data_IF_875111759898
#
_entry.id   IF_875111759898
#
_cell.length_a   1.000
_cell.length_b   1.000
_cell.length_c   1.000
_cell.angle_alpha   90.00
_cell.angle_beta   90.00
_cell.angle_gamma   90.00
#
_symmetry.space_group_name_H-M   'P 1'
#
loop_
_entity.id
_entity.type
_entity.pdbx_description
1 polymer ?
#
# COMPACT_ATOMS: atom_id res chain seq x y z
N UNK A 1 -2.57 -19.11 38.23
CA UNK A 1 -3.51 -18.78 36.59
C UNK A 1 -4.14 -17.54 36.20
N UNK A 2 -3.45 -16.37 35.52
CA UNK A 2 -3.72 -15.67 35.68
C UNK A 2 -5.01 -15.74 34.62
N UNK A 3 -6.20 -14.97 35.21
CA UNK A 3 -7.25 -15.26 33.70
C UNK A 3 -7.15 -14.01 32.91
N UNK A 4 -6.56 -14.31 31.88
CA UNK A 4 -6.54 -12.79 30.86
C UNK A 4 -7.78 -13.45 30.09
N UNK A 5 -8.65 -12.12 30.77
CA UNK A 5 -9.69 -12.14 29.62
C UNK A 5 -9.42 -11.19 28.35
N UNK A 6 -9.73 -12.09 27.33
CA UNK A 6 -9.30 -11.87 25.87
C UNK A 6 -10.63 -10.09 25.69
N UNK A 7 -11.85 -10.24 26.16
CA UNK A 7 -12.45 -9.33 25.87
C UNK A 7 -12.10 -7.94 26.45
N UNK A 8 -11.60 -8.07 27.57
CA UNK A 8 -10.95 -6.93 28.31
C UNK A 8 -9.46 -6.30 27.56
N UNK A 9 -8.63 -7.13 27.40
CA UNK A 9 -7.65 -6.78 26.57
C UNK A 9 -7.84 -6.58 25.69
N UNK A 10 -9.42 -6.47 24.60
CA UNK A 10 -9.44 -6.18 23.45
C UNK A 10 -10.40 -4.36 23.65
N UNK A 11 -11.02 -4.32 25.05
CA UNK A 11 -11.25 -2.47 25.36
C UNK A 11 -10.03 -1.74 25.59
N UNK A 12 -9.22 -2.30 26.12
CA UNK A 12 -7.80 -1.89 26.92
C UNK A 12 -7.21 -1.26 25.44
N UNK A 13 -6.70 -2.20 24.11
CA UNK A 13 -6.59 -1.70 23.44
C UNK A 13 -6.70 -0.76 22.67
N UNK A 14 -8.38 -0.92 22.36
CA UNK A 14 -9.22 0.24 22.11
C UNK A 14 -9.40 1.83 22.39
N UNK A 15 -8.92 1.87 23.74
CA UNK A 15 -8.43 2.71 24.65
C UNK A 15 -7.14 3.45 24.24
N UNK A 16 -6.46 2.69 24.24
CA UNK A 16 -4.70 3.16 23.98
C UNK A 16 -4.74 3.74 22.77
N UNK A 17 -5.38 2.75 21.75
CA UNK A 17 -5.62 3.43 19.93
C UNK A 17 -6.52 4.79 20.24
N UNK A 18 -7.27 4.66 20.93
CA UNK A 18 -8.21 6.13 21.11
C UNK A 18 -7.24 7.74 21.39
N UNK A 19 -6.59 7.01 22.69
CA UNK A 19 -5.97 8.13 23.20
C UNK A 19 -4.59 8.53 22.66
N UNK A 20 -3.67 7.45 21.88
CA UNK A 20 -2.90 7.66 20.65
C UNK A 20 -3.16 8.69 19.72
N UNK A 21 -4.33 8.22 19.14
CA UNK A 21 -5.29 9.53 17.89
C UNK A 21 -4.88 10.54 18.50
N UNK A 22 -6.39 11.06 20.25
CA UNK A 22 -6.41 12.13 20.54
C UNK A 22 -5.10 12.95 20.55
N UNK A 23 -3.81 12.27 21.23
CA UNK A 23 -2.60 12.95 21.57
C UNK A 23 -1.96 13.65 20.50
N UNK A 24 -2.24 13.00 19.28
CA UNK A 24 -1.57 13.58 17.58
C UNK A 24 -0.46 12.78 17.40
N UNK A 25 -0.25 11.45 18.30
CA UNK A 25 0.28 10.71 18.24
C UNK A 25 -0.21 9.60 16.47
N UNK A 26 -0.51 9.58 15.66
CA UNK A 26 -1.76 9.10 15.36
C UNK A 26 -0.35 8.21 14.30
N UNK A 27 -0.60 7.30 14.01
CA UNK A 27 0.82 6.32 12.66
C UNK A 27 -0.15 7.16 11.40
N UNK A 28 1.31 8.27 10.87
CA UNK A 28 0.78 8.27 9.62
C UNK A 28 0.33 7.40 8.72
N UNK A 29 -0.46 7.23 8.43
CA UNK A 29 -1.30 6.13 7.47
C UNK A 29 -0.99 7.33 6.20
N UNK A 30 -0.28 6.49 5.57
CA UNK A 30 -0.14 6.43 3.90
C UNK A 30 -1.60 6.89 3.35
N UNK A 31 -2.29 7.83 2.60
CA UNK A 31 -3.52 8.02 2.08
C UNK A 31 -4.33 6.83 1.41
N UNK A 32 -4.75 6.46 1.97
CA UNK A 32 -5.19 4.89 1.10
C UNK A 32 -5.91 5.06 -0.57
N UNK A 33 -6.20 6.30 -0.92
CA UNK A 33 -6.88 6.62 -1.99
C UNK A 33 -5.95 6.66 -2.99
N UNK A 34 -4.54 7.28 -2.72
CA UNK A 34 -3.73 7.60 -3.33
C UNK A 34 -2.69 6.16 -3.73
N UNK A 35 -2.88 5.55 -2.74
CA UNK A 35 -2.20 3.88 -2.71
C UNK A 35 -2.87 3.36 -3.67
N UNK A 36 -4.07 2.85 -3.42
CA UNK A 36 -5.20 2.28 -4.37
C UNK A 36 -4.74 2.57 -6.09
N UNK A 37 -5.04 4.25 -6.32
CA UNK A 37 -4.98 5.07 -7.25
C UNK A 37 -3.82 4.40 -8.42
N UNK A 38 -2.34 4.41 -7.65
CA UNK A 38 -1.23 4.37 -8.23
C UNK A 38 -1.19 2.75 -8.24
N UNK A 39 -1.31 2.13 -7.31
CA UNK A 39 -2.03 0.30 -7.48
C UNK A 39 -2.30 0.19 -8.91
N UNK A 40 -3.20 0.84 -9.02
CA UNK A 40 -4.09 0.51 -10.46
C UNK A 40 -3.31 0.96 -11.75
N UNK A 41 -2.60 2.18 -11.22
CA UNK A 41 -2.07 2.75 -12.91
C UNK A 41 -0.80 1.91 -13.31
N UNK A 42 -0.27 1.24 -12.30
CA UNK A 42 1.18 0.33 -12.27
C UNK A 42 0.59 -1.22 -13.02
N UNK A 43 -0.37 -1.70 -12.70
CA UNK A 43 -1.28 -2.72 -13.07
C UNK A 43 -1.40 -2.12 -14.53
N UNK A 44 -1.88 -0.79 -15.01
CA UNK A 44 -2.38 -0.56 -16.00
C UNK A 44 -1.26 -0.31 -17.23
N UNK A 45 -0.49 0.30 -16.83
CA UNK A 45 0.76 0.10 -17.43
C UNK A 45 1.32 -1.60 -18.33
N UNK A 46 1.40 -2.38 -17.02
CA UNK A 46 1.77 -3.44 -16.83
C UNK A 46 1.47 -4.36 -18.24
N UNK A 47 -0.10 -3.87 -18.20
CA UNK A 47 -1.02 -4.47 -19.74
C UNK A 47 -0.46 -3.77 -20.96
N UNK A 48 0.08 -2.56 -20.81
CA UNK A 48 0.16 -1.94 -22.21
C UNK A 48 1.20 -2.54 -22.35
N UNK A 49 2.33 -2.52 -21.19
CA UNK A 49 3.43 -2.79 -21.82
C UNK A 49 3.69 -4.15 -22.43
N UNK A 50 2.56 -5.68 -22.05
CA UNK A 50 2.32 -6.64 -22.54
C UNK A 50 1.53 -6.95 -23.88
N UNK A 51 0.91 -5.77 -23.98
CA UNK A 51 0.58 -5.38 -25.42
C UNK A 51 1.44 -4.71 -26.50
N UNK A 52 2.12 -4.49 -26.25
CA UNK A 52 3.51 -3.86 -26.80
C UNK A 52 4.20 -4.79 -27.23
N UNK A 53 4.54 -6.53 -26.68
CA UNK A 53 5.26 -7.26 -27.06
C UNK A 53 5.25 -7.18 -28.39
N UNK A 54 4.12 -7.97 -28.82
CA UNK A 54 4.16 -8.36 -30.48
C UNK A 54 4.71 -7.31 -31.20
N UNK A 55 5.22 -5.85 -30.83
CA UNK A 55 5.49 -4.77 -31.86
C UNK A 55 7.25 -4.50 -31.70
N UNK A 56 7.12 -4.77 -30.40
CA UNK A 56 8.60 -4.09 -29.86
C UNK A 56 8.73 -4.40 -28.70
N UNK A 57 9.85 -5.41 -28.71
CA UNK A 57 9.95 -5.97 -27.19
C UNK A 57 11.59 -4.59 -26.30
N UNK A 58 12.01 -4.49 -27.02
CA UNK A 58 12.89 -2.92 -26.24
C UNK A 58 11.60 -2.50 -25.60
N UNK A 59 10.71 -1.98 -26.35
CA UNK A 59 9.66 -0.73 -25.92
C UNK A 59 8.69 -1.14 -24.52
N UNK A 60 8.54 -2.47 -25.10
CA UNK A 60 7.92 -3.58 -23.44
C UNK A 60 8.31 -3.70 -22.59
N UNK A 61 9.46 -3.88 -22.88
CA UNK A 61 10.73 -3.99 -21.69
C UNK A 61 10.69 -2.99 -20.67
N UNK A 62 11.06 -1.79 -21.45
CA UNK A 62 11.22 -0.39 -20.92
C UNK A 62 9.85 -0.11 -20.20
N UNK A 63 8.98 -0.72 -20.50
CA UNK A 63 7.59 0.28 -19.99
C UNK A 63 7.18 -0.84 -18.65
N UNK A 64 7.16 -2.10 -18.82
CA UNK A 64 7.40 -3.08 -17.87
C UNK A 64 8.33 -2.54 -16.86
N UNK A 65 9.38 -2.25 -17.11
CA UNK A 65 10.71 -1.72 -15.49
C UNK A 65 10.07 -0.63 -15.09
N UNK A 66 9.33 0.31 -16.20
CA UNK A 66 9.05 1.35 -15.39
C UNK A 66 7.58 1.68 -14.27
N UNK A 67 7.11 0.35 -15.03
CA UNK A 67 5.67 0.28 -14.23
C UNK A 67 6.39 -0.34 -13.20
N UNK A 68 7.40 -1.10 -12.45
CA UNK A 68 8.37 -1.68 -11.20
C UNK A 68 8.67 -0.55 -10.48
N UNK A 69 9.26 -0.38 -11.38
CA UNK A 69 10.05 1.09 -10.82
C UNK A 69 9.07 1.92 -10.05
N UNK A 70 8.03 2.38 -10.41
CA UNK A 70 6.66 3.35 -9.89
C UNK A 70 6.11 2.86 -8.55
N UNK A 71 5.81 1.17 -8.74
CA UNK A 71 5.92 0.13 -7.53
C UNK A 71 6.51 0.29 -6.19
N UNK A 72 7.66 0.32 -6.41
CA UNK A 72 8.64 0.05 -5.35
C UNK A 72 8.88 1.66 -4.59
N UNK A 73 8.71 2.79 -5.66
CA UNK A 73 8.87 3.75 -4.63
C UNK A 73 7.37 4.53 -4.08
N UNK A 74 6.11 4.12 -4.73
CA UNK A 74 4.65 4.29 -3.89
C UNK A 74 4.72 3.33 -2.79
N UNK A 75 5.80 2.29 -2.49
CA UNK A 75 5.60 1.64 -1.46
C UNK A 75 6.88 1.87 -0.41
N UNK A 76 7.21 2.57 -1.06
CA UNK A 76 8.23 3.43 0.10
C UNK A 76 7.82 4.64 0.75
N UNK A 77 6.96 4.74 -0.12
CA UNK A 77 5.95 6.60 0.77
C UNK A 77 5.17 6.09 1.82
#
# INVERSE_FOLDING_TARGET
>A
MEIKDSHLEREVDKLVNNLAIKNGNAPSHPDPKLHQIISFIKSGIRIIGYAFLPFSLVTATVLLILSEIIGIVEELV
#
